data_IF_320921336194
#
_entry.id   IF_320921336194
#
_cell.length_a   1.000
_cell.length_b   1.000
_cell.length_c   1.000
_cell.angle_alpha   90.00
_cell.angle_beta   90.00
_cell.angle_gamma   90.00
#
_symmetry.space_group_name_H-M   'P 1'
#
loop_
_entity.id
_entity.type
_entity.pdbx_description
1 polymer ?
#
# COMPACT_ATOMS: atom_id res chain seq x y z
N UNK A 1 13.03 9.36 -15.97
CA UNK A 1 12.84 8.57 -14.93
C UNK A 1 12.41 9.09 -14.11
N UNK A 2 12.62 10.56 -13.22
CA UNK A 2 12.24 11.20 -11.79
C UNK A 2 11.61 12.43 -12.88
N UNK A 3 11.28 12.84 -13.99
CA UNK A 3 9.99 13.70 -14.42
C UNK A 3 8.84 12.68 -14.45
N UNK A 4 8.77 10.84 -14.96
CA UNK A 4 7.75 10.46 -15.18
C UNK A 4 6.93 10.10 -14.11
N UNK A 5 7.79 9.61 -12.91
CA UNK A 5 7.72 9.47 -11.82
C UNK A 5 6.80 10.74 -11.01
N UNK A 6 7.51 11.75 -11.33
CA UNK A 6 6.37 12.70 -10.34
C UNK A 6 5.20 12.46 -11.00
N UNK A 7 4.76 12.79 -12.54
CA UNK A 7 3.66 13.31 -12.93
C UNK A 7 3.11 12.22 -13.00
N UNK A 8 3.66 10.76 -13.04
CA UNK A 8 2.27 9.73 -12.58
C UNK A 8 1.83 9.51 -10.97
N UNK A 9 2.78 10.48 -10.06
CA UNK A 9 2.69 10.83 -8.50
C UNK A 9 1.44 11.46 -8.09
N UNK A 10 1.49 12.49 -9.09
CA UNK A 10 0.82 13.37 -9.16
C UNK A 10 -0.77 13.15 -9.64
N UNK A 11 -0.52 12.60 -10.80
CA UNK A 11 -1.54 12.02 -11.33
C UNK A 11 -2.60 10.94 -10.59
N UNK A 12 -1.96 10.00 -10.00
CA UNK A 12 -2.20 9.42 -8.58
C UNK A 12 -3.07 9.88 -8.02
N UNK A 13 -2.45 10.96 -7.28
CA UNK A 13 -2.90 11.84 -6.20
C UNK A 13 -4.28 12.47 -6.72
N UNK A 14 -4.28 13.31 -7.77
CA UNK A 14 -5.45 13.81 -8.02
C UNK A 14 -6.67 12.79 -8.36
N UNK A 15 -6.21 11.95 -8.70
CA UNK A 15 -7.17 10.57 -9.03
C UNK A 15 -7.90 10.06 -7.57
N UNK A 16 -7.20 9.80 -6.55
CA UNK A 16 -7.55 9.24 -5.51
C UNK A 16 -8.32 10.44 -4.85
N UNK A 17 -7.92 11.54 -4.78
CA UNK A 17 -8.64 12.92 -4.22
C UNK A 17 -10.41 12.77 -4.95
N UNK A 18 -10.13 12.50 -5.98
CA UNK A 18 -11.01 12.38 -7.19
C UNK A 18 -12.37 11.30 -6.56
N UNK A 19 -11.84 10.28 -6.88
CA UNK A 19 -12.75 8.89 -6.15
C UNK A 19 -13.00 9.40 -4.68
N UNK A 20 -12.41 10.33 -3.81
CA UNK A 20 -13.22 10.44 -2.81
C UNK A 20 -14.54 11.20 -2.86
N UNK A 21 -14.19 12.49 -3.18
CA UNK A 21 -15.45 13.09 -3.52
C UNK A 21 -16.66 12.39 -4.35
N UNK A 22 -16.35 11.11 -5.02
CA UNK A 22 -17.39 10.57 -5.51
C UNK A 22 -18.06 9.48 -4.58
N UNK A 23 -17.81 8.90 -3.28
CA UNK A 23 -18.43 8.51 -2.25
C UNK A 23 -17.23 6.86 -2.01
N UNK A 24 -16.36 6.96 -2.80
CA UNK A 24 -15.08 5.72 -1.99
C UNK A 24 -15.22 6.05 -1.06
N UNK A 25 -14.59 5.11 -0.40
CA UNK A 25 -13.73 5.33 1.21
C UNK A 25 -12.23 5.19 0.60
N UNK A 26 -11.33 5.72 2.00
CA UNK A 26 -10.43 5.58 1.90
C UNK A 26 -9.33 4.72 1.19
N UNK A 27 -9.72 3.67 1.40
CA UNK A 27 -8.19 2.22 0.79
C UNK A 27 -9.16 2.13 -0.63
N UNK A 28 -10.35 2.43 -0.98
CA UNK A 28 -11.04 2.15 -1.99
C UNK A 28 -10.35 3.18 -3.28
N UNK A 29 -10.35 4.69 -2.90
CA UNK A 29 -9.86 5.55 -3.49
C UNK A 29 -8.48 5.33 -4.25
N UNK A 30 -7.34 4.77 -3.51
CA UNK A 30 -5.97 4.75 -3.72
C UNK A 30 -6.09 3.30 -5.02
N UNK A 31 -6.99 1.75 -4.44
CA UNK A 31 -6.59 1.24 -5.46
C UNK A 31 -7.62 1.56 -6.68
N UNK A 32 -8.54 1.98 -6.78
CA UNK A 32 -9.36 2.64 -7.90
C UNK A 32 -8.37 3.77 -8.82
N UNK A 33 -7.43 4.63 -8.09
CA UNK A 33 -6.81 5.82 -9.04
C UNK A 33 -5.59 4.60 -9.50
N UNK A 34 -5.31 3.40 -9.35
CA UNK A 34 -3.88 2.66 -9.56
C UNK A 34 -4.94 1.29 -10.41
N UNK A 35 -5.93 0.94 -10.59
CA UNK A 35 -6.17 -0.33 -11.54
C UNK A 35 -5.81 0.47 -12.84
N UNK A 36 -5.96 1.39 -13.44
CA UNK A 36 -5.97 2.09 -14.57
C UNK A 36 -4.43 2.94 -15.12
N UNK A 37 -3.55 2.34 -13.95
CA UNK A 37 -2.29 3.33 -14.16
C UNK A 37 -1.53 2.31 -14.98
N UNK A 38 -0.56 2.82 -15.85
CA UNK A 38 0.37 2.11 -16.70
C UNK A 38 1.16 1.51 -16.31
N UNK A 39 1.55 -0.08 -17.14
CA UNK A 39 2.51 -0.91 -15.94
C UNK A 39 1.73 -1.42 -14.51
N UNK A 40 0.46 -1.27 -14.94
CA UNK A 40 -0.06 -2.25 -13.06
C UNK A 40 -0.93 -3.22 -13.69
N UNK A 41 -0.61 -4.33 -13.20
CA UNK A 41 -1.52 -5.60 -13.49
C UNK A 41 -2.48 -5.54 -12.19
N UNK A 42 -3.27 -4.66 -11.50
CA UNK A 42 -4.23 -4.90 -10.57
C UNK A 42 -5.43 -4.68 -11.31
N UNK A 43 -5.90 -6.15 -11.04
CA UNK A 43 -7.60 -6.46 -11.13
C UNK A 43 -8.65 -5.81 -10.81
N UNK A 44 -9.55 -5.30 -11.51
CA UNK A 44 -10.64 -4.64 -11.17
C UNK A 44 -11.59 -5.19 -9.66
N UNK A 45 -11.14 -6.38 -9.55
CA UNK A 45 -11.90 -6.94 -8.33
C UNK A 45 -10.57 -6.23 -6.88
N UNK A 46 -9.66 -6.09 -7.17
CA UNK A 46 -9.18 -5.59 -6.25
C UNK A 46 -9.81 -4.78 -5.39
N UNK A 47 -10.79 -3.52 -6.18
CA UNK A 47 -11.83 -2.56 -5.10
C UNK A 47 -12.55 -3.33 -4.01
N UNK A 48 -13.25 -4.33 -4.36
CA UNK A 48 -14.07 -4.76 -3.99
C UNK A 48 -13.68 -5.58 -2.49
N UNK A 49 -12.47 -6.26 -2.82
CA UNK A 49 -11.13 -6.31 -1.68
C UNK A 49 -10.69 -5.42 -0.79
N UNK A 50 -10.27 -4.09 -0.97
CA UNK A 50 -9.86 -3.31 -0.21
C UNK A 50 -11.27 -2.04 0.49
N UNK A 51 -12.71 -2.33 0.28
CA UNK A 51 -13.38 -2.12 0.42
C UNK A 51 -13.37 -2.33 2.51
N UNK A 52 -12.91 -3.43 2.88
CA UNK A 52 -12.66 -3.91 4.01
C UNK A 52 -11.87 -3.01 5.09
N UNK A 53 -10.56 -2.47 4.56
CA UNK A 53 -9.65 -1.66 4.86
C UNK A 53 -10.70 -0.34 5.24
N UNK A 54 -11.51 0.36 5.01
CA UNK A 54 -12.16 1.82 5.23
C UNK A 54 -11.81 2.13 6.73
N UNK A 55 -11.54 3.35 7.13
CA UNK A 55 -11.58 3.58 8.36
C UNK A 55 -10.34 2.66 9.33
N UNK A 56 -9.16 2.17 8.49
CA UNK A 56 -8.66 1.32 9.12
C UNK A 56 -8.67 -0.59 9.22
N UNK A 57 -9.38 -1.10 8.61
CA UNK A 57 -10.37 -2.59 8.78
C UNK A 57 -11.52 -2.11 9.53
N UNK A 58 -12.70 -0.98 9.16
CA UNK A 58 -13.92 -1.36 9.44
C UNK A 58 -14.26 -0.68 10.63
N UNK A 59 -13.57 0.68 10.58
CA UNK A 59 -13.56 1.76 11.81
C UNK A 59 -12.63 1.20 12.52
N UNK A 60 -11.80 0.17 12.77
CA UNK A 60 -11.34 -0.46 14.23
C UNK A 60 -9.91 0.92 14.65
N UNK A 61 -10.12 1.25 13.49
CA UNK A 61 -8.47 2.33 13.77
C UNK A 61 -7.45 2.07 14.22
N UNK A 62 -7.03 0.90 13.61
CA UNK A 62 -5.89 -0.20 12.97
C UNK A 62 -5.02 0.90 11.82
N UNK A 63 -4.14 0.05 10.82
CA UNK A 63 -3.02 0.74 10.03
C UNK A 63 -4.34 1.46 9.01
N UNK A 64 -3.99 3.02 8.83
CA UNK A 64 -4.67 3.79 7.61
C UNK A 64 -4.79 2.90 6.42
N UNK A 65 -6.17 2.99 6.29
CA UNK A 65 -6.52 2.48 4.91
C UNK A 65 -6.33 2.84 3.35
N UNK A 66 -6.07 3.92 3.52
CA UNK A 66 -5.49 4.48 2.19
C UNK A 66 -3.93 3.81 2.06
N UNK A 67 -3.17 3.51 3.19
CA UNK A 67 -1.59 2.94 3.22
C UNK A 67 -2.02 1.68 3.18
N UNK A 68 -3.31 1.16 3.64
CA UNK A 68 -3.37 -0.98 2.93
C UNK A 68 -3.55 -0.60 1.32
N UNK A 69 -4.36 0.37 1.03
CA UNK A 69 -4.84 0.43 -0.57
C UNK A 69 -3.51 0.53 -1.36
N UNK A 70 -2.26 1.28 -0.59
CA UNK A 70 -1.48 1.32 -1.24
C UNK A 70 -0.49 0.17 -1.59
N UNK A 71 -0.43 -0.97 -0.27
CA UNK A 71 0.20 -1.70 -0.17
C UNK A 71 -0.19 -3.01 -1.42
N UNK A 72 -1.55 -3.04 -1.20
CA UNK A 72 -1.96 -3.86 -2.35
C UNK A 72 -1.82 -3.39 -3.57
N UNK A 73 -2.04 -1.97 -4.16
CA UNK A 73 -1.41 -1.77 -5.25
C UNK A 73 -0.15 -2.05 -5.65
N UNK A 74 1.22 -1.43 -4.75
CA UNK A 74 2.46 -2.05 -4.87
C UNK A 74 2.54 -3.86 -4.93
N UNK A 75 1.70 -4.41 -4.29
CA UNK A 75 1.49 -5.93 -4.83
C UNK A 75 1.43 -6.07 -6.09
N UNK A 76 0.55 -5.41 -6.44
CA UNK A 76 0.88 -6.06 -7.82
C UNK A 76 2.02 -6.19 -9.23
N UNK A 77 2.51 -5.19 -8.61
CA UNK A 77 4.25 -5.20 -8.98
C UNK A 77 4.78 -6.34 -8.56
N UNK A 78 5.16 -6.00 -7.23
CA UNK A 78 6.03 -6.95 -6.11
C UNK A 78 5.67 -7.68 -5.41
N UNK A 79 4.54 -8.37 -6.18
CA UNK A 79 3.81 -9.56 -5.02
C UNK A 79 4.34 -10.26 -5.25
N UNK A 80 4.51 -12.13 -4.48
CA UNK A 80 5.10 -13.28 -5.05
C UNK A 80 3.98 -13.99 -6.29
N UNK A 81 4.49 -14.36 -7.01
CA UNK A 81 3.33 -15.18 -8.31
C UNK A 81 3.73 -16.96 -7.79
N UNK A 82 3.16 -17.30 -7.99
CA UNK A 82 3.22 -18.84 -7.83
C UNK A 82 3.31 -19.67 -6.04
N UNK A 83 2.68 -18.92 -5.34
CA UNK A 83 3.12 -19.86 -4.17
C UNK A 83 2.98 -20.30 -3.53
N UNK A 84 1.78 -21.43 -3.82
CA UNK A 84 1.70 -22.69 -3.66
C UNK A 84 2.53 -23.91 -4.40
N UNK A 85 3.05 -24.46 -4.28
CA UNK A 85 3.37 -25.42 -4.57
C UNK A 85 2.68 -26.82 -4.51
N UNK A 86 1.16 -27.28 -5.52
CA UNK A 86 0.13 -28.22 -4.96
C UNK A 86 1.07 -29.89 -5.31
N UNK A 87 1.83 -29.98 -4.48
CA UNK A 87 2.72 -31.52 -4.42
C UNK A 87 2.77 -31.48 -3.28
N UNK A 88 1.96 -31.96 -2.81
CA UNK A 88 2.14 -33.31 -1.36
C UNK A 88 3.26 -33.78 -0.84
N UNK A 89 4.29 -34.03 -1.27
CA UNK A 89 5.19 -34.45 -1.47
C UNK A 89 6.88 -33.69 -1.12
N UNK A 90 6.24 -32.09 -1.52
CA UNK A 90 7.27 -31.21 -1.07
C UNK A 90 7.36 -31.01 0.13
N UNK A 91 8.75 -31.17 1.09
CA UNK A 91 8.81 -31.04 2.52
C UNK A 91 8.88 -29.71 2.90
N UNK A 92 8.27 -29.10 3.73
CA UNK A 92 8.12 -27.75 4.23
C UNK A 92 9.55 -27.05 4.60
N UNK A 93 10.22 -27.70 4.60
CA UNK A 93 11.54 -27.13 4.99
C UNK A 93 12.20 -26.30 3.61
N UNK A 94 12.01 -27.55 2.51
CA UNK A 94 12.65 -27.49 1.29
C UNK A 94 11.56 -26.46 1.24
N UNK A 95 10.59 -26.04 1.20
CA UNK A 95 9.69 -24.21 0.80
C UNK A 95 10.16 -23.38 1.86
N UNK A 96 10.27 -23.53 2.52
CA UNK A 96 11.16 -22.26 3.96
C UNK A 96 12.48 -21.66 2.94
N UNK A 97 13.30 -22.35 2.61
CA UNK A 97 14.90 -22.54 2.30
C UNK A 97 14.46 -21.40 0.85
N UNK A 98 13.04 -21.25 0.04
CA UNK A 98 13.34 -20.65 -1.27
C UNK A 98 12.02 -19.59 -0.65
N UNK A 99 11.18 -19.06 0.25
CA UNK A 99 10.48 -18.60 0.59
C UNK A 99 10.93 -17.51 1.48
N UNK A 100 12.25 -17.88 2.80
CA UNK A 100 12.38 -16.96 3.49
C UNK A 100 13.49 -15.87 2.55
N UNK A 101 14.43 -16.52 1.74
CA UNK A 101 15.38 -15.28 1.12
C UNK A 101 14.57 -14.42 0.10
N UNK A 102 13.34 -15.66 -0.54
CA UNK A 102 12.70 -14.30 -1.40
C UNK A 102 11.68 -13.10 -0.54
N UNK A 103 11.36 -13.46 0.74
CA UNK A 103 10.68 -12.41 1.07
C UNK A 103 11.39 -11.39 1.98
N UNK A 104 12.64 -11.73 2.09
CA UNK A 104 13.55 -11.03 3.78
C UNK A 104 14.98 -11.21 3.38
N UNK A 105 15.43 -11.60 2.03
CA UNK A 105 16.83 -12.04 1.99
C UNK A 105 17.36 -10.48 0.86
N UNK A 106 18.16 -10.43 0.72
CA UNK A 106 19.04 -9.12 0.09
C UNK A 106 18.19 -8.67 -0.91
N UNK A 107 17.37 -8.92 -1.65
CA UNK A 107 16.74 -8.68 -2.33
C UNK A 107 14.77 -8.80 -2.34
N UNK A 108 14.76 -9.42 -0.86
CA UNK A 108 13.95 -9.79 -0.75
C UNK A 108 12.07 -8.53 -0.56
N UNK A 109 11.12 -9.12 -1.21
CA UNK A 109 10.34 -8.23 -1.11
C UNK A 109 9.56 -7.32 0.15
N UNK A 110 9.36 -7.85 1.36
CA UNK A 110 9.18 -7.33 2.12
C UNK A 110 10.64 -6.07 2.57
N UNK A 111 11.35 -5.77 1.82
CA UNK A 111 11.48 -4.65 2.17
C UNK A 111 11.13 -3.58 1.71
N UNK A 112 10.37 -3.65 0.53
CA UNK A 112 9.89 -2.41 -0.74
C UNK A 112 8.58 -2.15 0.06
N UNK A 113 7.95 -2.94 1.21
CA UNK A 113 6.44 -2.77 1.77
C UNK A 113 6.95 -2.02 3.50
N UNK A 114 7.98 -2.94 3.70
CA UNK A 114 8.45 -1.67 4.98
C UNK A 114 8.54 -0.38 4.91
N UNK A 115 9.70 -0.18 3.54
CA UNK A 115 10.08 1.32 3.59
C UNK A 115 8.95 2.23 3.55
N UNK A 116 7.90 1.44 2.55
CA UNK A 116 6.55 2.52 1.99
C UNK A 116 5.49 2.09 3.41
N UNK A 117 5.65 1.41 3.89
CA UNK A 117 4.98 2.12 5.51
C UNK A 117 5.85 3.09 6.22
N UNK A 118 6.85 2.81 6.54
CA UNK A 118 8.11 3.82 6.97
C UNK A 118 7.93 5.38 6.31
N UNK A 119 7.95 4.99 5.21
CA UNK A 119 7.81 6.47 4.62
C UNK A 119 6.55 6.97 4.54
N UNK A 120 5.73 6.56 4.40
CA UNK A 120 4.22 7.21 4.84
C UNK A 120 4.03 7.61 6.36
N UNK A 121 4.53 6.55 7.07
CA UNK A 121 4.59 7.24 8.50
C UNK A 121 5.73 8.45 8.81
N UNK A 122 6.57 8.86 8.35
CA UNK A 122 7.12 10.08 8.36
C UNK A 122 6.34 11.31 7.35
N UNK A 123 5.87 11.01 6.55
CA UNK A 123 5.01 12.08 6.15
C UNK A 123 3.63 12.20 7.01
N UNK A 124 3.57 11.47 7.73
CA UNK A 124 1.76 11.68 8.40
C UNK A 124 1.84 11.23 9.90
N UNK A 125 3.15 11.38 10.15
CA UNK A 125 3.40 10.87 12.00
C UNK A 125 3.37 9.23 12.37
N UNK A 126 2.21 8.83 11.48
CA UNK A 126 1.39 7.76 12.33
C UNK A 126 0.85 7.16 10.98
N UNK A 127 1.20 5.60 11.03
CA UNK A 127 0.23 4.49 10.10
C UNK A 127 -0.60 3.90 10.82
N UNK A 128 -1.29 4.06 12.10
CA UNK A 128 -2.59 4.26 12.62
C UNK A 128 -3.65 5.30 12.23
N UNK A 129 -4.49 4.25 11.61
CA UNK A 129 -6.05 5.35 11.39
C UNK A 129 -6.49 6.16 12.54
N UNK A 130 -6.22 5.73 13.75
CA UNK A 130 -6.60 6.19 14.89
C UNK A 130 -6.16 8.03 15.43
N UNK A 131 -4.60 7.40 15.40
CA UNK A 131 -3.60 8.35 15.37
C UNK A 131 -3.59 9.63 14.82
N UNK A 132 -3.84 9.06 13.10
CA UNK A 132 -3.79 9.86 11.79
C UNK A 132 -5.55 10.97 11.99
N UNK A 133 -6.25 10.25 12.55
CA UNK A 133 -7.14 11.09 12.54
C UNK A 133 -7.42 11.67 14.32
N UNK A 134 -7.19 11.35 15.16
CA UNK A 134 -7.51 12.35 16.49
C UNK A 134 -7.44 13.84 15.99
N UNK A 135 -8.22 14.92 16.64
CA UNK A 135 -9.04 14.15 17.51
C UNK A 135 -10.38 13.83 17.08
N UNK A 136 -10.57 14.04 15.73
CA UNK A 136 -11.85 13.96 14.41
C UNK A 136 -12.73 12.96 15.01
N UNK A 137 -14.15 12.90 14.46
CA UNK A 137 -14.94 11.65 14.68
C UNK A 137 -15.15 11.73 13.17
N UNK A 138 -16.00 10.10 13.08
CA UNK A 138 -15.49 9.46 11.55
C UNK A 138 -16.71 10.62 10.65
N UNK A 139 -17.87 11.09 11.16
CA UNK A 139 -18.71 12.04 10.35
C UNK A 139 -18.26 13.79 10.13
N UNK A 140 -17.30 13.91 10.75
CA UNK A 140 -16.49 15.31 11.08
C UNK A 140 -15.75 16.00 9.22
N UNK A 141 -16.01 17.08 9.18
CA UNK A 141 -15.54 17.76 7.67
C UNK A 141 -14.50 17.55 7.86
N UNK A 142 -13.77 18.32 8.90
CA UNK A 142 -11.56 17.99 9.21
C UNK A 142 -11.43 16.98 9.30
N UNK A 143 -11.81 15.93 9.49
CA UNK A 143 -11.61 14.53 9.30
C UNK A 143 -11.46 14.08 7.85
N UNK A 144 -12.89 14.58 6.90
CA UNK A 144 -12.73 14.21 5.36
C UNK A 144 -11.72 15.02 4.78
N UNK A 145 -11.46 16.05 5.11
CA UNK A 145 -10.24 17.15 4.41
C UNK A 145 -9.17 16.50 4.84
N UNK A 146 -8.63 16.25 5.81
CA UNK A 146 -7.24 15.48 6.33
C UNK A 146 -7.05 13.72 5.37
N UNK A 147 -8.46 13.23 5.67
CA UNK A 147 -8.14 12.12 4.95
C UNK A 147 -8.37 12.32 3.48
N UNK A 148 -8.81 12.76 2.68
CA UNK A 148 -8.75 13.34 1.59
C UNK A 148 -6.97 13.73 0.78
N UNK A 149 -5.85 14.37 2.19
CA UNK A 149 -4.93 14.33 1.59
C UNK A 149 -4.11 13.15 1.89
N UNK A 150 -4.19 12.84 2.78
CA UNK A 150 -3.75 11.76 3.04
C UNK A 150 -4.51 10.61 2.29
N UNK A 151 -5.23 10.42 1.71
CA UNK A 151 -5.24 9.67 0.33
C UNK A 151 -4.98 9.39 -0.93
N UNK A 152 -4.62 11.14 -1.15
CA UNK A 152 -4.23 11.53 -1.97
C UNK A 152 -2.55 11.06 -2.01
N UNK A 153 -1.90 11.42 -1.01
CA UNK A 153 -0.14 11.25 -0.51
C UNK A 153 -0.04 9.98 -0.47
N UNK A 154 -1.07 8.80 -0.42
CA UNK A 154 -0.66 7.29 -0.35
C UNK A 154 -0.68 6.57 -1.62
N UNK A 155 -1.77 7.54 -2.25
CA UNK A 155 -1.30 7.25 -3.84
C UNK A 155 -0.04 7.30 -4.73
N UNK A 156 0.24 9.00 -4.67
CA UNK A 156 1.51 9.18 -5.20
C UNK A 156 2.82 8.20 -4.39
N UNK A 157 2.28 7.81 -3.27
CA UNK A 157 3.65 7.18 -2.70
C UNK A 157 3.46 5.75 -3.08
N UNK A 158 2.29 5.14 -3.14
CA UNK A 158 1.98 4.00 -4.18
C UNK A 158 2.62 3.70 -5.47
N UNK A 159 2.52 5.22 -6.28
CA UNK A 159 3.47 4.65 -7.50
C UNK A 159 4.83 5.05 -7.98
N UNK A 160 5.35 5.99 -6.75
CA UNK A 160 6.55 5.53 -6.28
C UNK A 160 7.07 3.91 -5.84
N UNK A 161 6.92 3.48 -5.09
CA UNK A 161 7.31 1.96 -4.70
C UNK A 161 7.04 1.44 -5.93
N UNK A 162 6.06 1.44 -6.72
CA UNK A 162 5.53 0.52 -7.58
C UNK A 162 6.98 0.71 -8.28
N UNK A 163 7.59 1.89 -8.45
CA UNK A 163 8.32 2.08 -9.70
C UNK A 163 9.92 1.73 -8.84
N UNK A 164 9.59 1.31 -7.75
CA UNK A 164 11.04 1.17 -7.24
C UNK A 164 11.44 -0.44 -7.35
N UNK A 165 13.07 -0.44 -8.08
CA UNK A 165 13.29 -1.67 -7.88
C UNK A 165 14.14 -1.91 -6.61
N UNK A 166 13.98 -3.49 -6.47
CA UNK A 166 14.95 -3.67 -5.52
C UNK A 166 16.17 -4.45 -5.84
N UNK A 167 17.55 -3.78 -6.38
CA UNK A 167 18.25 -4.26 -6.61
C UNK A 167 19.48 -4.80 -5.77
N UNK A 168 18.88 -4.86 -4.13
CA UNK A 168 19.64 -5.46 -2.99
C UNK A 168 19.74 -4.24 -2.16
N UNK A 169 19.99 -3.15 -2.54
CA UNK A 169 20.51 -1.66 -1.83
C UNK A 169 19.13 -1.34 -0.58
N UNK A 170 18.35 -1.41 -0.66
CA UNK A 170 16.79 -1.40 0.54
C UNK A 170 17.58 -2.64 1.73
N UNK A 171 17.35 -1.61 2.50
CA UNK A 171 17.72 -2.13 4.16
C UNK A 171 15.90 -1.75 5.06
N UNK A 172 15.90 -3.22 5.91
CA UNK A 172 14.74 -2.77 6.84
C UNK A 172 15.26 -1.22 7.37
N UNK A 173 13.96 -0.87 7.13
CA UNK A 173 13.93 0.56 8.36
C UNK A 173 13.62 0.22 9.80
N UNK A 174 12.70 -0.53 9.83
CA UNK A 174 11.90 -1.20 11.20
C UNK A 174 11.38 -2.49 11.09
N UNK A 175 11.86 -3.63 11.99
CA UNK A 175 11.41 -5.24 11.89
C UNK A 175 10.20 -5.12 13.22
N UNK A 176 9.82 -6.58 13.10
CA UNK A 176 8.49 -6.69 14.21
C UNK A 176 9.50 -6.68 15.64
N UNK A 177 11.01 -6.78 15.70
CA UNK A 177 11.53 -6.69 17.14
C UNK A 177 11.83 -6.02 17.26
N UNK A 178 11.96 -4.44 16.73
CA UNK A 178 12.01 -2.74 17.43
C UNK A 178 10.80 -2.62 17.55
#
# INVERSE_FOLDING_TARGET
MEQVMEKMMEEAKLKAEDNFRRGLNCSECVVRALIDTEGVNLSPEALKYSSGFGGGVGLYGSMCGALSGAVLAVSSVHGRDHILKDDPKVDRKELLKERVPELTGEKGLYKIFNNLAAEFKTQHSSDLCRELTEPFDFGDRERAVLCKGIIGDAAALAVKWMLTENDGSLAFVKTVKD
#
